data_IF_163094249479
#
_entry.id   IF_163094249479
#
_cell.length_a   1.000
_cell.length_b   1.000
_cell.length_c   1.000
_cell.angle_alpha   90.00
_cell.angle_beta   90.00
_cell.angle_gamma   90.00
#
_symmetry.space_group_name_H-M   'P 1'
#
loop_
_entity.id
_entity.type
_entity.pdbx_description
1 polymer ?
#
# COMPACT_ATOMS: atom_id res chain seq x y z
N UNK A 1 8.13 -9.45 -4.44
CA UNK A 1 8.37 -9.43 -3.04
C UNK A 1 8.36 -10.52 -2.33
N UNK A 2 9.30 -10.36 -1.76
CA UNK A 2 9.44 -12.10 -0.99
C UNK A 2 8.74 -12.21 0.18
N UNK A 3 8.58 -13.78 0.34
CA UNK A 3 7.25 -13.75 1.44
C UNK A 3 7.53 -15.09 2.06
N UNK A 4 6.80 -14.83 3.44
CA UNK A 4 6.84 -16.39 4.11
C UNK A 4 6.37 -17.52 3.64
N UNK A 5 5.00 -16.58 3.47
CA UNK A 5 4.16 -17.41 2.58
C UNK A 5 3.17 -16.50 1.23
N UNK A 6 3.73 -17.35 0.54
CA UNK A 6 3.25 -16.43 -1.13
C UNK A 6 2.23 -16.28 -1.37
N UNK A 7 1.21 -17.78 -1.22
CA UNK A 7 0.01 -17.80 -1.41
C UNK A 7 -1.38 -16.64 -0.39
N UNK A 8 -0.86 -16.97 1.14
CA UNK A 8 -1.45 -15.91 1.91
C UNK A 8 -1.30 -14.60 1.33
N UNK A 9 0.06 -14.33 0.91
CA UNK A 9 0.35 -12.72 1.31
C UNK A 9 -0.45 -12.23 -0.28
N UNK A 10 -0.29 -13.38 -1.13
CA UNK A 10 -1.16 -12.63 -2.33
C UNK A 10 -2.34 -12.73 -2.69
N UNK A 11 -2.74 -13.13 -1.50
CA UNK A 11 -4.69 -13.55 -1.48
C UNK A 11 -4.56 -12.65 -0.57
N UNK A 12 -4.10 -11.50 0.20
CA UNK A 12 -4.22 -10.32 0.96
C UNK A 12 -4.11 -9.13 -0.06
N UNK A 13 -3.71 -9.37 -0.47
CA UNK A 13 -3.24 -8.18 -2.01
C UNK A 13 -4.50 -7.98 -2.83
N UNK A 14 -4.85 -9.40 -3.13
CA UNK A 14 -5.68 -9.34 -4.45
C UNK A 14 -7.41 -9.03 -3.41
N UNK A 15 -7.56 -9.31 -2.29
CA UNK A 15 -8.89 -9.78 -1.67
C UNK A 15 -8.95 -8.39 -0.83
N UNK A 16 -8.05 -7.93 -0.67
CA UNK A 16 -8.11 -6.24 0.29
C UNK A 16 -7.87 -5.31 -0.21
N UNK A 17 -7.36 -5.31 -1.58
CA UNK A 17 -6.37 -3.77 -2.16
C UNK A 17 -6.74 -3.93 -3.93
N UNK A 18 -7.69 -4.79 -4.20
CA UNK A 18 -8.07 -5.15 -5.61
C UNK A 18 -7.05 -5.61 -6.62
N UNK A 19 -5.81 -6.03 -6.27
CA UNK A 19 -4.56 -6.78 -6.42
C UNK A 19 -4.80 -7.77 -7.69
N UNK A 20 -5.13 -7.79 -8.36
CA UNK A 20 -5.82 -9.48 -9.21
C UNK A 20 -4.71 -9.51 -10.39
N UNK A 21 -3.28 -10.50 -9.66
CA UNK A 21 -2.81 -10.23 -11.00
C UNK A 21 -2.63 -12.28 -11.26
N UNK A 22 -2.57 -12.13 -12.42
CA UNK A 22 -3.13 -13.60 -13.12
C UNK A 22 -1.59 -14.47 -12.56
N UNK A 23 -2.04 -15.60 -13.08
CA UNK A 23 -0.94 -16.84 -12.22
C UNK A 23 0.78 -16.69 -12.71
N UNK A 24 1.12 -15.36 -13.68
CA UNK A 24 2.41 -15.58 -13.97
C UNK A 24 2.93 -13.82 -13.52
N UNK A 25 2.06 -13.00 -12.68
CA UNK A 25 2.33 -12.25 -11.98
C UNK A 25 1.92 -11.10 -13.06
N UNK A 26 0.96 -10.94 -14.00
CA UNK A 26 0.55 -9.62 -14.64
C UNK A 26 -0.34 -9.10 -14.12
N UNK A 27 0.13 -8.01 -13.74
CA UNK A 27 -1.40 -7.02 -12.79
C UNK A 27 -1.31 -5.67 -14.02
N UNK A 28 -2.32 -5.49 -14.17
CA UNK A 28 -2.75 -4.26 -15.91
C UNK A 28 -2.80 -2.88 -14.71
N UNK A 29 -2.65 -2.16 -14.47
CA UNK A 29 -3.34 -1.03 -13.61
C UNK A 29 -4.11 -0.10 -14.62
N UNK A 30 -4.49 1.12 -13.78
CA UNK A 30 -4.99 2.12 -14.83
C UNK A 30 -3.63 2.91 -14.99
N UNK A 31 -3.63 3.65 -16.12
CA UNK A 31 -2.56 4.29 -16.60
C UNK A 31 -2.68 5.70 -15.94
N UNK A 32 -1.48 6.43 -14.97
CA UNK A 32 -1.06 7.45 -14.56
C UNK A 32 -0.14 7.40 -14.08
N UNK A 33 -0.24 8.73 -12.72
CA UNK A 33 0.78 9.03 -12.37
C UNK A 33 0.95 8.12 -11.04
N UNK A 34 2.31 7.89 -10.74
CA UNK A 34 3.15 6.99 -9.43
C UNK A 34 3.75 7.81 -8.69
N UNK A 35 3.97 7.47 -7.54
CA UNK A 35 5.26 8.24 -6.20
C UNK A 35 6.49 7.39 -6.67
N UNK A 36 7.51 8.01 -7.01
CA UNK A 36 8.51 7.77 -6.67
C UNK A 36 9.70 8.68 -6.20
N UNK A 37 9.87 8.19 -4.37
CA UNK A 37 10.79 9.12 -4.40
C UNK A 37 11.86 8.33 -3.09
N UNK A 38 12.87 9.06 -3.17
CA UNK A 38 14.14 8.67 -2.30
C UNK A 38 13.99 8.64 -0.99
N UNK A 39 14.48 7.92 0.17
CA UNK A 39 14.34 9.08 1.74
C UNK A 39 15.66 8.35 1.87
N UNK A 40 16.07 9.39 3.42
CA UNK A 40 17.22 8.95 3.86
C UNK A 40 17.36 7.85 4.68
N UNK A 41 18.78 6.72 4.82
CA UNK A 41 18.68 5.65 5.10
C UNK A 41 18.05 5.40 6.72
N UNK A 42 18.20 6.63 7.55
CA UNK A 42 17.90 7.00 8.43
C UNK A 42 16.39 7.05 8.87
N UNK A 43 15.73 7.41 7.69
CA UNK A 43 14.03 7.63 7.71
C UNK A 43 13.37 6.41 8.93
N UNK A 44 12.31 6.78 9.68
CA UNK A 44 11.27 5.88 10.03
C UNK A 44 10.11 5.79 9.65
N UNK A 45 9.63 6.54 8.10
CA UNK A 45 8.44 6.48 7.05
C UNK A 45 8.09 5.34 6.67
N UNK A 46 9.11 4.38 6.52
CA UNK A 46 8.74 3.12 6.26
C UNK A 46 7.98 2.14 7.47
N UNK A 47 8.06 2.51 8.68
CA UNK A 47 8.03 1.98 9.81
C UNK A 47 8.94 0.67 10.17
N UNK A 48 9.39 -0.52 9.76
CA UNK A 48 10.56 -0.86 9.65
C UNK A 48 12.01 -0.55 9.51
N UNK A 49 13.25 -0.48 10.27
CA UNK A 49 13.95 -0.40 9.68
C UNK A 49 14.48 -1.55 8.27
N UNK A 50 13.86 -2.88 8.48
CA UNK A 50 14.16 -3.53 8.02
C UNK A 50 13.39 -3.65 6.13
N UNK A 51 12.26 -2.71 6.08
CA UNK A 51 12.01 -2.65 5.11
C UNK A 51 13.05 -1.95 4.21
N UNK A 52 13.13 -1.93 2.90
CA UNK A 52 14.37 -1.09 2.26
C UNK A 52 12.88 -0.45 1.18
N UNK A 53 11.62 -1.10 0.71
CA UNK A 53 11.13 0.19 -0.08
C UNK A 53 9.77 0.07 0.42
N UNK A 54 9.03 1.18 0.24
CA UNK A 54 7.31 0.99 0.26
C UNK A 54 6.56 0.73 -0.93
N UNK A 55 6.07 0.34 -1.36
CA UNK A 55 5.38 0.25 -2.37
C UNK A 55 3.98 1.19 -1.81
N UNK A 56 3.93 1.85 -2.87
CA UNK A 56 2.42 2.87 -3.06
C UNK A 56 1.48 2.40 -4.06
N UNK A 57 0.02 2.86 -4.09
CA UNK A 57 -1.12 1.85 -4.52
C UNK A 57 -1.74 3.39 -4.79
N UNK A 58 -2.02 3.85 -5.97
CA UNK A 58 -2.83 5.09 -6.19
C UNK A 58 -4.02 4.33 -6.12
N UNK A 59 -5.24 5.31 -5.28
CA UNK A 59 -6.90 4.94 -5.39
C UNK A 59 -7.44 6.19 -5.43
N UNK A 60 -8.70 5.75 -5.90
CA UNK A 60 -9.77 6.87 -6.20
C UNK A 60 -10.84 7.45 -5.13
N UNK A 61 -10.44 6.71 -3.85
CA UNK A 61 -10.98 7.24 -2.87
C UNK A 61 -10.32 6.31 -1.65
N UNK A 62 -9.75 7.22 -0.96
CA UNK A 62 -9.00 6.92 0.31
C UNK A 62 -9.76 6.29 1.55
N UNK A 63 -10.84 7.74 1.66
CA UNK A 63 -11.33 6.72 3.13
C UNK A 63 -12.16 5.49 2.44
N UNK A 64 -12.91 5.64 1.77
CA UNK A 64 -13.50 3.99 1.23
C UNK A 64 -12.29 2.93 1.40
N UNK A 65 -11.33 2.98 0.85
CA UNK A 65 -9.91 1.83 0.94
C UNK A 65 -9.85 1.62 2.11
N UNK A 66 -9.85 3.02 2.96
CA UNK A 66 -9.01 2.81 4.46
C UNK A 66 -10.39 2.14 5.26
N UNK A 67 -11.82 2.04 4.93
CA UNK A 67 -12.88 1.61 5.68
C UNK A 67 -12.74 0.11 5.37
N UNK A 68 -12.67 -0.08 3.82
CA UNK A 68 -12.96 -1.77 3.42
C UNK A 68 -11.58 -2.67 3.94
N UNK A 69 -10.46 -1.92 4.25
CA UNK A 69 -9.43 -2.39 4.87
C UNK A 69 -9.68 -2.58 6.31
N UNK A 70 -10.38 -1.73 7.01
CA UNK A 70 -10.46 -1.84 8.21
C UNK A 70 -11.64 -2.72 8.78
N UNK A 71 -12.92 -3.28 8.03
CA UNK A 71 -13.84 -3.97 7.71
C UNK A 71 -13.38 -5.21 7.51
N UNK A 72 -12.13 -5.67 7.22
CA UNK A 72 -11.60 -7.02 6.63
C UNK A 72 -10.37 -7.01 7.73
N UNK A 73 -10.43 -6.27 9.04
CA UNK A 73 -9.30 -6.94 10.08
C UNK A 73 -8.03 -6.25 9.57
N UNK A 74 -7.47 -5.79 8.44
CA UNK A 74 -6.16 -5.03 8.23
C UNK A 74 -5.45 -4.34 8.94
N UNK A 75 -4.72 -4.05 9.42
CA UNK A 75 -3.35 -3.15 10.22
C UNK A 75 -3.82 -1.80 9.35
N UNK A 76 -4.35 -1.00 9.75
CA UNK A 76 -4.40 0.64 9.01
C UNK A 76 -3.84 1.12 10.32
N UNK A 77 -3.32 2.22 9.67
CA UNK A 77 -2.88 3.62 10.24
C UNK A 77 -3.65 4.37 10.99
N UNK A 78 -3.36 4.58 12.31
CA UNK A 78 -5.25 5.46 12.57
C UNK A 78 -4.93 7.16 11.44
N UNK A 79 -3.37 7.61 11.44
CA UNK A 79 -3.23 8.93 10.97
C UNK A 79 -3.48 8.58 9.18
N UNK A 80 -4.08 9.36 8.98
CA UNK A 80 -3.64 10.18 7.25
C UNK A 80 -2.55 11.39 6.97
N UNK A 81 -2.55 11.74 6.09
CA UNK A 81 -1.87 12.85 5.55
C UNK A 81 -2.41 13.80 4.57
N UNK A 82 -2.73 14.80 4.61
CA UNK A 82 -2.95 15.73 3.23
C UNK A 82 -1.59 16.08 3.00
N UNK A 83 -1.24 16.11 1.67
CA UNK A 83 0.00 17.03 1.27
C UNK A 83 -0.53 18.29 -0.12
N UNK A 84 -0.89 19.10 0.28
CA UNK A 84 -1.38 19.78 -0.49
C UNK A 84 -0.63 20.38 -2.02
N UNK A 85 -1.39 19.90 -3.46
CA UNK A 85 -1.06 19.63 -4.41
C UNK A 85 -1.09 18.37 -4.76
N UNK A 86 -0.47 17.66 -4.02
CA UNK A 86 -0.20 15.90 -3.97
C UNK A 86 -0.99 14.88 -3.62
N UNK A 87 -2.12 15.80 -2.69
CA UNK A 87 -3.11 14.21 -2.64
C UNK A 87 -3.26 13.77 -0.92
N UNK A 88 -3.74 13.15 -0.84
CA UNK A 88 -4.22 12.31 0.63
C UNK A 88 -3.01 10.73 0.62
N UNK A 89 -2.48 11.14 2.00
CA UNK A 89 -2.06 9.18 2.08
C UNK A 89 -2.02 8.88 2.87
N UNK A 90 -2.85 7.17 3.20
CA UNK A 90 -2.71 6.83 4.22
C UNK A 90 -1.71 5.42 4.32
N UNK A 91 -2.21 4.77 5.19
CA UNK A 91 -1.03 3.37 5.08
C UNK A 91 -2.07 1.91 5.93
N UNK A 92 -1.15 0.92 5.30
CA UNK A 92 -1.80 -0.37 5.87
C UNK A 92 -0.16 -1.39 5.97
N UNK A 93 -0.58 -2.38 6.93
CA UNK A 93 0.19 -3.16 6.91
C UNK A 93 0.35 -4.23 6.35
N UNK A 94 0.76 -4.88 5.77
CA UNK A 94 0.31 -6.45 4.86
C UNK A 94 0.67 -7.87 5.99
N UNK A 95 0.49 -8.95 5.63
CA UNK A 95 0.20 -9.86 6.96
C UNK A 95 2.06 -10.48 7.02
N UNK A 96 2.62 -9.88 6.45
CA UNK A 96 3.97 -10.21 6.54
C UNK A 96 4.77 -8.95 6.91
N UNK A 97 4.18 -8.13 7.64
CA UNK A 97 4.64 -7.18 8.42
C UNK A 97 5.20 -5.46 7.29
N UNK A 98 4.90 -5.61 5.76
CA UNK A 98 5.38 -4.98 5.21
C UNK A 98 4.01 -3.18 5.12
N UNK A 99 5.00 -2.18 5.58
CA UNK A 99 4.30 -0.83 5.27
C UNK A 99 3.89 -0.79 3.79
N UNK A 100 2.87 -0.40 3.31
CA UNK A 100 2.02 0.01 2.57
C UNK A 100 1.62 1.51 2.14
N UNK A 101 2.01 2.02 1.54
CA UNK A 101 1.62 3.37 1.55
C UNK A 101 0.14 3.30 0.21
N UNK A 102 -1.31 4.04 0.62
CA UNK A 102 -2.19 4.73 -0.19
C UNK A 102 -2.55 5.67 -0.58
N UNK A 103 -2.90 5.58 -1.65
CA UNK A 103 -2.45 7.34 -2.12
C UNK A 103 -3.62 8.24 -2.85
N UNK A 104 -4.66 8.61 -2.33
CA UNK A 104 -5.55 9.46 -3.37
C UNK A 104 -4.66 10.65 -4.18
N UNK A 105 -4.79 11.12 -5.27
CA UNK A 105 -4.36 11.86 -5.81
C UNK A 105 -5.20 13.44 -5.86
N UNK A 106 -4.38 14.45 -5.72
CA UNK A 106 -5.37 15.99 -5.84
C UNK A 106 -5.66 16.26 -6.62
#
# INVERSE_FOLDING_TARGET
MRAADPVVLGAWYRDCLGLDADENGLWRPEAGPTVFATFESETDYFGSRAQQTMLNFRVRDLDAMLAQLRAKGADVAEETQDMQGVGWFGWVTDPEGNRVELWEPA
#
